data_IF_264701318283
#
_entry.id   IF_264701318283
#
_cell.length_a   1.000
_cell.length_b   1.000
_cell.length_c   1.000
_cell.angle_alpha   90.00
_cell.angle_beta   90.00
_cell.angle_gamma   90.00
#
_symmetry.space_group_name_H-M   'P 1'
#
loop_
_entity.id
_entity.type
_entity.pdbx_description
1 polymer ?
#
# COMPACT_ATOMS: atom_id res chain seq x y z
N UNK A 1 32.19 4.80 5.58
CA UNK A 1 30.66 4.81 4.76
C UNK A 1 29.69 5.79 4.22
N UNK A 2 30.55 5.72 2.71
CA UNK A 2 30.93 6.03 1.76
C UNK A 2 30.44 5.08 0.71
N UNK A 3 29.60 4.70 -0.33
CA UNK A 3 29.69 3.92 -1.53
C UNK A 3 30.99 3.91 -2.45
N UNK A 4 31.77 3.22 -2.81
CA UNK A 4 32.75 3.22 -3.72
C UNK A 4 32.11 3.53 -4.71
N UNK A 5 30.88 3.38 -5.65
CA UNK A 5 30.26 3.92 -6.35
C UNK A 5 29.27 5.63 -6.77
N UNK A 6 28.81 6.21 -5.31
CA UNK A 6 28.27 7.33 -5.08
C UNK A 6 29.07 7.93 -4.07
N UNK A 7 30.38 8.28 -4.42
CA UNK A 7 31.17 9.25 -3.47
C UNK A 7 30.20 9.84 -2.25
N UNK A 8 29.08 10.36 -2.70
CA UNK A 8 28.78 12.00 -2.38
C UNK A 8 27.17 11.12 -1.22
N UNK A 9 27.09 9.46 -2.02
CA UNK A 9 25.30 9.30 -1.52
C UNK A 9 25.78 8.59 -0.16
N UNK A 10 25.01 8.93 0.79
CA UNK A 10 24.88 8.30 2.45
C UNK A 10 23.94 7.48 2.28
N UNK A 11 23.96 5.90 2.26
CA UNK A 11 23.01 4.93 2.52
C UNK A 11 22.51 4.84 3.74
N UNK A 12 21.00 4.33 4.21
CA UNK A 12 20.89 4.41 5.42
C UNK A 12 20.09 3.50 5.35
N UNK A 13 19.32 2.63 4.73
CA UNK A 13 18.39 1.59 4.28
C UNK A 13 18.37 0.92 2.72
N UNK A 14 18.07 -0.45 3.09
CA UNK A 14 17.61 -1.23 1.96
C UNK A 14 16.05 -1.59 2.03
N UNK A 15 15.81 -2.15 1.43
CA UNK A 15 14.08 -2.72 1.00
C UNK A 15 13.92 -3.11 -0.42
N UNK A 16 13.44 -4.42 -0.09
CA UNK A 16 12.84 -5.30 -1.21
C UNK A 16 11.79 -4.43 -2.25
N UNK A 17 11.46 -4.69 -3.33
CA UNK A 17 11.15 -3.90 -4.39
C UNK A 17 10.56 -4.72 -5.44
N UNK A 18 9.50 -5.32 -5.97
CA UNK A 18 8.91 -6.26 -7.27
C UNK A 18 9.67 -5.13 -8.20
N UNK A 19 9.89 -6.20 -9.65
CA UNK A 19 10.01 -5.52 -11.01
C UNK A 19 8.83 -6.48 -11.54
N UNK A 20 7.44 -5.64 -12.11
CA UNK A 20 7.08 -6.99 -12.67
C UNK A 20 7.42 -6.52 -14.31
N UNK A 21 8.35 -6.30 -15.08
CA UNK A 21 8.52 -6.55 -15.86
C UNK A 21 9.10 -8.05 -15.84
N UNK A 22 10.17 -8.64 -14.82
CA UNK A 22 11.06 -9.61 -14.56
C UNK A 22 10.42 -10.54 -13.93
N UNK A 23 9.04 -10.44 -13.39
CA UNK A 23 8.92 -10.86 -12.12
C UNK A 23 9.38 -11.69 -11.19
N UNK A 24 10.28 -10.68 -10.50
CA UNK A 24 11.41 -10.62 -9.50
C UNK A 24 11.66 -9.66 -8.46
N UNK A 25 12.22 -9.53 -7.32
CA UNK A 25 12.59 -8.98 -6.57
C UNK A 25 14.12 -8.31 -6.15
N UNK A 26 14.25 -7.19 -6.23
CA UNK A 26 15.41 -6.94 -6.03
C UNK A 26 15.84 -5.76 -4.87
N UNK A 27 16.68 -5.63 -3.99
CA UNK A 27 16.90 -4.44 -3.44
C UNK A 27 17.26 -2.68 -3.93
N UNK A 28 16.39 -1.60 -3.19
CA UNK A 28 16.85 -0.90 -3.63
C UNK A 28 17.37 0.34 -1.84
N UNK A 29 18.23 1.04 -2.38
CA UNK A 29 19.10 1.52 -1.14
C UNK A 29 17.65 3.20 -0.98
N UNK A 30 17.80 3.36 0.10
CA UNK A 30 17.24 4.62 0.20
C UNK A 30 18.54 5.73 1.52
N UNK A 31 18.70 6.46 -0.13
CA UNK A 31 19.97 7.67 -0.05
C UNK A 31 19.84 8.87 0.19
N UNK A 32 21.04 9.66 0.65
CA UNK A 32 21.05 11.09 0.40
C UNK A 32 21.96 11.64 -0.56
N UNK A 33 20.71 11.92 -1.67
CA UNK A 33 21.30 11.97 -3.00
C UNK A 33 22.21 13.42 -3.08
N UNK A 34 22.36 13.99 -1.76
CA UNK A 34 23.36 15.52 -2.11
C UNK A 34 21.95 15.91 -2.03
N UNK A 35 21.02 16.35 -1.85
CA UNK A 35 19.77 17.21 -2.07
C UNK A 35 19.10 16.62 -0.79
N UNK A 36 18.87 17.28 -0.12
CA UNK A 36 18.39 17.44 1.08
C UNK A 36 16.91 16.45 1.76
N UNK A 37 16.60 15.57 0.48
CA UNK A 37 15.36 14.52 0.81
C UNK A 37 16.16 13.48 0.41
N UNK A 38 16.29 12.40 1.39
CA UNK A 38 16.05 11.12 1.00
C UNK A 38 15.61 10.36 0.07
N UNK A 39 16.00 9.99 -0.86
CA UNK A 39 15.20 8.71 -1.83
C UNK A 39 15.48 7.24 -1.77
N UNK A 40 14.44 6.83 -2.37
CA UNK A 40 14.58 5.03 -2.75
C UNK A 40 15.27 5.24 -4.53
N UNK A 41 16.66 4.62 -4.50
CA UNK A 41 17.24 3.88 -5.72
C UNK A 41 17.44 2.85 -5.72
N UNK A 42 17.63 2.11 -7.14
CA UNK A 42 17.45 1.17 -7.70
C UNK A 42 19.08 0.53 -6.32
N UNK A 43 19.57 -0.43 -6.05
CA UNK A 43 20.85 -0.83 -5.87
C UNK A 43 21.66 -1.99 -7.10
N UNK A 44 22.80 -1.50 -6.82
CA UNK A 44 23.62 -2.31 -7.45
C UNK A 44 24.64 -2.84 -7.02
N UNK A 45 25.04 -3.97 -7.13
CA UNK A 45 25.65 -4.51 -6.15
C UNK A 45 27.29 -5.28 -7.01
N UNK A 46 28.25 -4.61 -6.36
CA UNK A 46 29.63 -4.46 -7.01
C UNK A 46 30.34 -6.40 -6.86
N UNK A 47 30.79 -6.81 -7.98
CA UNK A 47 31.37 -7.69 -8.55
C UNK A 47 32.81 -7.04 -9.16
N UNK A 48 33.72 -8.24 -8.94
CA UNK A 48 35.44 -7.94 -9.68
C UNK A 48 35.71 -7.26 -10.51
N UNK A 49 34.46 -7.37 -11.96
CA UNK A 49 34.09 -6.91 -12.88
C UNK A 49 33.19 -6.07 -14.13
N UNK A 50 32.45 -6.55 -12.26
CA UNK A 50 30.66 -5.86 -13.10
C UNK A 50 30.18 -5.59 -11.88
N UNK A 51 29.13 -4.07 -12.41
CA UNK A 51 28.16 -3.61 -11.44
C UNK A 51 26.77 -4.53 -12.00
N UNK A 52 26.01 -5.48 -11.25
CA UNK A 52 24.71 -6.05 -11.75
C UNK A 52 24.09 -5.46 -10.57
N UNK A 53 22.43 -6.11 -10.93
CA UNK A 53 21.59 -6.09 -10.09
C UNK A 53 21.38 -7.61 -9.46
N UNK A 54 21.28 -7.21 -8.01
CA UNK A 54 20.88 -9.01 -7.54
C UNK A 54 19.55 -8.74 -7.73
N UNK A 55 18.75 -10.30 -8.43
CA UNK A 55 17.49 -10.37 -8.09
C UNK A 55 17.05 -11.77 -7.57
N UNK A 56 16.23 -11.35 -6.73
CA UNK A 56 15.75 -12.97 -5.82
C UNK A 56 14.15 -13.53 -6.58
N UNK A 57 14.24 -14.57 -6.25
CA UNK A 57 12.68 -14.86 -6.60
C UNK A 57 11.80 -15.08 -6.34
N UNK A 58 11.74 -14.61 -4.66
CA UNK A 58 11.04 -14.48 -4.07
C UNK A 58 10.89 -13.08 -2.86
N UNK A 59 9.82 -13.02 -2.03
CA UNK A 59 9.90 -11.54 -1.65
C UNK A 59 10.67 -12.08 -0.17
N UNK A 60 10.69 -13.40 0.19
CA UNK A 60 10.73 -13.73 1.93
C UNK A 60 12.55 -14.20 1.65
N UNK A 61 13.62 -14.14 0.49
CA UNK A 61 14.64 -14.38 0.43
C UNK A 61 15.01 -12.81 -0.08
N UNK A 62 14.54 -11.82 -0.56
CA UNK A 62 15.20 -10.38 -0.31
C UNK A 62 14.57 -9.83 1.05
N UNK A 63 13.88 -10.49 1.37
CA UNK A 63 13.80 -9.50 2.89
C UNK A 63 14.61 -9.88 3.97
N UNK A 64 14.97 -11.16 3.76
CA UNK A 64 16.02 -11.65 4.83
C UNK A 64 17.32 -11.13 4.74
N UNK A 65 17.62 -11.04 2.99
CA UNK A 65 18.96 -10.13 2.74
C UNK A 65 19.18 -8.44 2.87
N UNK A 66 17.98 -7.94 2.95
CA UNK A 66 17.77 -6.45 3.55
C UNK A 66 17.65 -6.23 5.06
N UNK A 67 17.59 -7.74 5.57
CA UNK A 67 17.38 -7.69 7.18
C UNK A 67 19.14 -7.32 7.61
N UNK A 68 19.69 -8.47 6.94
CA UNK A 68 21.42 -8.77 7.21
C UNK A 68 22.06 -7.40 6.68
N UNK A 69 21.82 -6.87 6.00
CA UNK A 69 22.26 -5.51 5.22
C UNK A 69 21.56 -4.32 6.34
N UNK A 70 20.44 -4.08 6.44
CA UNK A 70 20.27 -3.02 7.26
C UNK A 70 20.80 -3.68 8.72
N UNK A 71 20.96 -4.28 9.60
CA UNK A 71 21.69 -4.59 10.57
C UNK A 71 23.01 -4.08 10.11
N UNK A 72 24.08 -4.31 9.56
CA UNK A 72 24.70 -3.79 9.06
C UNK A 72 25.09 -2.34 9.01
N UNK A 73 24.35 -1.39 8.32
CA UNK A 73 24.07 -0.49 7.83
C UNK A 73 23.76 0.73 9.76
N UNK A 74 22.76 -0.21 10.38
CA UNK A 74 22.82 0.34 11.78
C UNK A 74 24.36 0.56 12.75
N UNK A 75 24.97 -0.89 12.38
CA UNK A 75 26.31 -1.12 13.79
C UNK A 75 26.90 -0.14 12.46
N UNK A 76 27.14 0.62 11.55
CA UNK A 76 27.91 1.44 10.51
C UNK A 76 27.38 2.69 11.33
N UNK A 77 25.82 3.05 11.06
CA UNK A 77 25.62 4.40 11.77
C UNK A 77 26.11 4.67 13.08
N UNK A 78 26.24 3.74 14.04
CA UNK A 78 26.62 4.31 15.34
C UNK A 78 28.25 4.24 15.42
N UNK A 79 28.85 3.80 14.76
CA UNK A 79 30.06 3.58 14.36
C UNK A 79 30.82 4.64 13.58
N UNK A 80 29.98 5.76 13.38
CA UNK A 80 30.31 6.75 12.54
C UNK A 80 31.09 7.79 13.58
N UNK A 81 31.66 8.97 13.03
CA UNK A 81 32.39 9.92 13.41
C UNK A 81 31.48 11.20 13.79
N UNK A 82 30.28 11.11 12.87
CA UNK A 82 28.75 12.30 12.93
C UNK A 82 28.84 12.62 14.79
N UNK A 83 28.12 13.32 14.82
CA UNK A 83 27.17 13.94 16.48
C UNK A 83 26.46 12.86 16.31
N UNK A 84 26.35 12.53 17.73
CA UNK A 84 25.05 11.49 18.45
C UNK A 84 23.90 12.08 18.06
N UNK A 85 23.21 13.24 17.82
CA UNK A 85 21.69 13.98 17.77
C UNK A 85 21.83 13.27 15.66
N UNK A 86 22.96 13.45 15.27
CA UNK A 86 22.96 13.18 13.49
C UNK A 86 22.84 11.32 13.65
N UNK A 87 23.29 10.85 14.02
CA UNK A 87 23.38 9.20 14.40
C UNK A 87 21.72 8.80 14.61
N UNK A 88 21.43 9.25 16.17
CA UNK A 88 19.91 9.12 15.82
C UNK A 88 18.94 9.08 15.12
N UNK A 89 19.11 10.47 14.41
CA UNK A 89 18.39 11.10 13.45
C UNK A 89 18.00 10.42 12.20
N UNK A 90 19.85 9.51 11.38
CA UNK A 90 19.64 8.76 10.55
C UNK A 90 18.85 7.72 10.61
N UNK A 91 19.31 6.84 12.36
CA UNK A 91 18.55 5.38 12.86
C UNK A 91 16.95 5.87 12.75
N UNK A 92 16.64 7.04 12.75
CA UNK A 92 15.12 7.11 13.30
C UNK A 92 14.75 6.99 11.62
N UNK A 93 15.14 7.81 10.74
CA UNK A 93 15.12 8.48 9.54
C UNK A 93 14.65 6.37 8.66
N UNK A 94 15.60 5.39 8.91
CA UNK A 94 15.94 4.94 8.58
C UNK A 94 14.82 3.87 8.88
N UNK A 95 14.69 3.82 10.07
CA UNK A 95 13.40 2.99 10.65
C UNK A 95 12.08 3.14 10.09
N UNK A 96 11.68 4.43 9.65
CA UNK A 96 10.53 4.67 9.36
C UNK A 96 10.31 4.61 8.16
N UNK A 97 11.31 4.76 6.67
CA UNK A 97 11.54 4.37 5.63
C UNK A 97 11.00 2.74 5.35
N UNK A 98 11.99 2.07 6.08
CA UNK A 98 11.46 0.46 6.13
C UNK A 98 9.73 0.41 6.24
N UNK A 99 9.77 0.95 7.84
CA UNK A 99 8.28 1.07 8.42
C UNK A 99 7.01 1.24 7.02
N UNK A 100 7.26 2.32 6.94
CA UNK A 100 6.42 2.95 5.19
C UNK A 100 6.62 2.53 4.52
N UNK A 101 7.90 1.40 3.96
CA UNK A 101 7.71 0.24 2.86
C UNK A 101 7.00 -0.91 2.94
N UNK A 102 6.89 -1.52 4.23
CA UNK A 102 6.65 -2.81 4.93
C UNK A 102 5.33 -2.43 4.41
N UNK A 103 4.68 -1.87 5.04
CA UNK A 103 3.03 -1.04 5.36
C UNK A 103 2.52 -1.04 4.01
N UNK A 104 3.36 -0.05 2.81
CA UNK A 104 2.92 -0.24 1.69
C UNK A 104 2.85 -1.25 0.45
N UNK A 105 3.71 -2.29 0.78
CA UNK A 105 3.65 -3.70 0.47
C UNK A 105 2.65 -4.35 0.78
N UNK A 106 2.02 -4.03 2.28
CA UNK A 106 1.52 -5.25 3.21
C UNK A 106 0.19 -5.00 2.32
N UNK A 107 -0.41 -3.75 2.79
CA UNK A 107 -1.39 -3.42 1.89
C UNK A 107 -1.63 -3.81 0.27
N UNK A 108 -0.58 -3.66 -0.49
CA UNK A 108 -0.79 -3.90 -2.03
C UNK A 108 -1.29 -5.37 -1.93
N UNK A 109 -0.27 -6.12 -1.28
CA UNK A 109 -0.56 -8.20 -0.88
C UNK A 109 -1.94 -8.38 -0.68
N UNK A 110 -2.79 -7.79 0.67
CA UNK A 110 -3.75 -7.57 1.14
C UNK A 110 -4.74 -7.27 -0.31
N UNK A 111 -4.64 -6.05 -0.46
CA UNK A 111 -5.31 -6.14 -2.33
C UNK A 111 -5.74 -6.99 -3.28
N UNK A 112 -4.51 -7.50 -3.69
CA UNK A 112 -4.17 -8.56 -4.02
C UNK A 112 -5.08 -10.08 -3.88
N UNK A 113 -4.82 -10.48 -2.78
CA UNK A 113 -5.49 -11.33 -2.41
C UNK A 113 -7.11 -11.07 -2.04
N UNK A 114 -7.61 -10.00 -1.67
CA UNK A 114 -9.12 -9.70 -1.75
C UNK A 114 -9.35 -9.55 -3.13
N UNK A 115 -8.91 -8.82 -4.19
CA UNK A 115 -9.26 -8.95 -5.82
C UNK A 115 -9.69 -10.52 -6.01
N UNK A 116 -8.43 -11.09 -5.83
CA UNK A 116 -8.68 -12.83 -6.14
C UNK A 116 -9.49 -13.61 -5.95
N UNK A 117 -9.80 -12.84 -4.53
CA UNK A 117 -11.11 -13.55 -3.87
C UNK A 117 -12.35 -13.17 -4.35
N UNK A 118 -12.72 -11.95 -4.93
CA UNK A 118 -13.46 -11.04 -5.44
C UNK A 118 -13.69 -11.74 -6.72
N UNK A 119 -12.70 -12.41 -7.73
CA UNK A 119 -13.08 -12.75 -8.98
C UNK A 119 -13.18 -14.43 -8.78
N UNK A 120 -12.99 -14.65 -7.66
CA UNK A 120 -12.49 -16.56 -7.73
C UNK A 120 -14.33 -17.21 -8.38
N UNK A 121 -15.11 -16.83 -7.87
CA UNK A 121 -16.37 -17.32 -8.78
C UNK A 121 -16.61 -16.60 -10.19
N UNK A 122 -15.83 -15.85 -10.66
CA UNK A 122 -16.45 -15.32 -12.00
C UNK A 122 -16.09 -15.92 -13.30
N UNK A 123 -17.08 -16.56 -14.35
CA UNK A 123 -16.84 -16.70 -15.51
C UNK A 123 -15.57 -16.70 -15.90
N UNK A 124 -14.38 -17.54 -16.78
CA UNK A 124 -13.47 -17.32 -17.56
C UNK A 124 -14.12 -17.39 -18.86
N UNK A 125 -13.26 -16.94 -19.78
CA UNK A 125 -13.23 -16.82 -21.44
C UNK A 125 -12.73 -18.32 -21.70
N UNK A 126 -13.89 -18.90 -22.79
CA UNK A 126 -12.54 -20.19 -23.39
C UNK A 126 -12.00 -19.47 -24.33
N UNK A 127 -10.77 -20.55 -25.02
CA UNK A 127 -10.02 -20.34 -25.83
C UNK A 127 -9.98 -19.88 -27.07
N UNK A 128 -11.37 -20.36 -27.22
CA UNK A 128 -11.98 -19.82 -28.68
C UNK A 128 -12.73 -18.58 -28.62
N UNK A 129 -12.84 -18.01 -27.80
CA UNK A 129 -13.48 -16.56 -27.46
C UNK A 129 -12.85 -15.67 -27.62
N UNK A 130 -11.32 -15.87 -27.44
CA UNK A 130 -10.21 -14.95 -27.46
C UNK A 130 -9.47 -14.75 -28.91
N UNK A 131 -9.44 -13.68 -29.15
CA UNK A 131 -9.21 -13.44 -30.75
C UNK A 131 -7.39 -12.35 -30.75
N UNK A 132 -6.46 -12.89 -31.18
CA UNK A 132 -5.22 -12.17 -30.40
C UNK A 132 -4.96 -11.35 -32.21
N UNK A 133 -5.49 -10.13 -32.32
CA UNK A 133 -4.92 -9.54 -33.70
C UNK A 133 -3.85 -9.46 -33.23
N UNK A 134 -2.66 -9.64 -33.67
CA UNK A 134 -1.25 -9.20 -33.79
C UNK A 134 -0.29 -9.23 -34.78
N UNK A 135 -0.79 -8.20 -35.87
CA UNK A 135 0.14 -8.01 -37.12
C UNK A 135 1.55 -8.59 -37.67
N UNK A 136 2.28 -8.95 -36.31
CA UNK A 136 3.31 -8.70 -36.05
C UNK A 136 4.06 -10.39 -35.44
N UNK A 137 2.81 -11.48 -35.27
CA UNK A 137 3.35 -12.36 -34.67
C UNK A 137 4.21 -13.66 -35.50
N UNK A 138 5.41 -12.68 -34.98
CA UNK A 138 6.76 -13.88 -35.34
C UNK A 138 6.96 -15.16 -34.68
N UNK A 139 6.15 -15.14 -33.14
CA UNK A 139 5.97 -15.93 -32.31
C UNK A 139 5.05 -17.09 -32.38
N UNK A 140 4.56 -18.46 -31.91
CA UNK A 140 3.81 -19.40 -32.17
C UNK A 140 2.66 -18.58 -31.45
N UNK A 141 1.34 -18.46 -32.36
CA UNK A 141 0.15 -17.97 -31.51
C UNK A 141 -0.62 -18.72 -30.37
N UNK A 142 0.02 -19.93 -30.38
CA UNK A 142 -0.57 -20.65 -29.41
C UNK A 142 -0.10 -20.72 -28.10
N UNK A 143 1.33 -19.99 -27.89
CA UNK A 143 1.71 -19.76 -26.50
C UNK A 143 1.42 -18.53 -26.06
N UNK A 144 1.10 -17.22 -27.16
CA UNK A 144 0.61 -16.40 -26.68
C UNK A 144 -0.78 -16.56 -26.04
N UNK A 145 -1.18 -17.27 -26.35
CA UNK A 145 -3.00 -17.30 -26.11
C UNK A 145 -2.53 -18.50 -24.89
N UNK A 146 -1.96 -19.20 -24.82
CA UNK A 146 -1.63 -20.27 -23.80
C UNK A 146 -1.02 -19.11 -22.52
N UNK A 147 -0.27 -18.25 -22.61
CA UNK A 147 0.16 -17.10 -21.75
C UNK A 147 -0.73 -16.10 -21.38
N UNK A 148 -1.69 -16.03 -22.20
CA UNK A 148 -2.43 -14.87 -21.78
C UNK A 148 -3.50 -15.68 -21.18
N UNK A 149 -4.22 -16.35 -21.37
CA UNK A 149 -4.84 -17.39 -20.63
C UNK A 149 -4.44 -17.65 -18.90
N UNK A 150 -2.70 -17.97 -18.93
CA UNK A 150 -2.69 -18.33 -17.75
C UNK A 150 -2.73 -16.81 -16.69
N UNK A 151 -2.97 -15.66 -17.46
CA UNK A 151 -3.20 -13.94 -16.98
C UNK A 151 -4.85 -13.97 -16.48
N UNK A 152 -5.83 -14.49 -17.43
CA UNK A 152 -6.92 -14.36 -17.49
C UNK A 152 -7.29 -15.52 -16.37
N UNK A 153 -6.94 -16.31 -16.37
CA UNK A 153 -7.00 -17.69 -14.84
C UNK A 153 -7.25 -16.63 -13.46
N UNK A 154 -6.21 -16.02 -13.68
CA UNK A 154 -5.82 -15.84 -11.58
C UNK A 154 -6.79 -14.16 -11.90
N UNK A 155 -7.39 -13.25 -13.09
CA UNK A 155 -8.84 -12.28 -13.21
C UNK A 155 -9.09 -12.43 -14.75
N UNK A 156 -10.13 -12.82 -14.71
CA UNK A 156 -10.96 -13.07 -16.11
C UNK A 156 -11.11 -11.10 -16.38
N UNK A 157 -11.10 -10.01 -15.34
CA UNK A 157 -11.73 -9.18 -16.25
C UNK A 157 -10.30 -8.26 -16.20
N UNK A 158 -8.66 -8.40 -16.46
CA UNK A 158 -7.80 -7.68 -16.83
C UNK A 158 -8.61 -6.93 -18.47
N UNK A 159 -7.93 -6.14 -18.83
CA UNK A 159 -7.88 -5.16 -20.00
C UNK A 159 -6.55 -5.15 -20.35
N UNK A 160 -5.39 -5.39 -19.71
CA UNK A 160 -4.12 -5.12 -19.83
C UNK A 160 -3.14 -6.52 -19.23
N UNK A 161 -2.46 -7.19 -19.82
CA UNK A 161 -2.30 -8.43 -19.55
C UNK A 161 -0.31 -8.77 -20.36
N UNK A 162 0.49 -8.88 -18.96
CA UNK A 162 1.38 -8.78 -19.28
C UNK A 162 2.54 -10.53 -19.56
N UNK A 163 2.75 -10.73 -20.98
CA UNK A 163 3.19 -11.86 -21.66
C UNK A 163 4.74 -12.10 -21.26
N UNK A 164 5.18 -12.32 -20.08
CA UNK A 164 6.74 -12.32 -19.68
C UNK A 164 7.60 -12.84 -20.97
N UNK A 165 7.21 -14.63 -20.69
CA UNK A 165 7.74 -15.48 -21.66
C UNK A 165 7.92 -14.65 -23.38
N UNK A 166 6.55 -14.40 -23.56
CA UNK A 166 6.45 -13.94 -24.97
C UNK A 166 7.31 -12.39 -25.52
N UNK A 167 7.36 -12.14 -23.91
CA UNK A 167 7.71 -10.11 -23.76
C UNK A 167 6.93 -9.51 -24.51
N UNK A 168 5.84 -9.44 -24.00
CA UNK A 168 4.81 -8.66 -24.66
C UNK A 168 3.76 -8.18 -23.36
N UNK A 169 3.13 -6.86 -23.68
CA UNK A 169 2.30 -6.59 -22.96
C UNK A 169 1.23 -6.42 -23.88
N UNK A 170 0.07 -7.13 -23.73
CA UNK A 170 -1.45 -6.70 -24.57
C UNK A 170 -2.34 -6.34 -23.86
N UNK A 171 -3.42 -5.53 -24.55
CA UNK A 171 -4.41 -4.58 -24.02
C UNK A 171 -5.96 -5.24 -25.04
N UNK A 172 -7.15 -5.27 -23.88
CA UNK A 172 -8.33 -5.72 -24.77
C UNK A 172 -8.52 -4.79 -25.21
N UNK A 173 -9.03 -5.15 -26.55
CA UNK A 173 -9.27 -3.92 -27.92
C UNK A 173 -11.11 -4.03 -27.72
N UNK A 174 -11.95 -3.19 -27.72
CA UNK A 174 -12.97 -3.19 -28.16
C UNK A 174 -13.56 -3.20 -29.61
N UNK A 175 -13.55 -4.09 -30.15
CA UNK A 175 -14.02 -4.31 -31.26
C UNK A 175 -15.29 -5.01 -31.40
N UNK A 176 -15.95 -4.57 -32.57
CA UNK A 176 -17.57 -5.14 -32.59
C UNK A 176 -17.42 -6.96 -33.19
N UNK A 177 -16.43 -7.54 -33.05
CA UNK A 177 -16.76 -8.95 -33.30
C UNK A 177 -17.44 -9.25 -31.58
N UNK A 178 -17.80 -10.76 -31.91
CA UNK A 178 -18.57 -11.99 -31.26
C UNK A 178 -16.91 -12.16 -30.03
N UNK A 179 -15.85 -11.76 -30.64
CA UNK A 179 -14.92 -12.32 -29.95
C UNK A 179 -14.44 -11.35 -29.10
N UNK A 180 -13.41 -11.81 -27.95
CA UNK A 180 -12.95 -10.83 -26.92
C UNK A 180 -11.72 -10.66 -27.75
N UNK A 181 -11.08 -9.58 -28.41
CA UNK A 181 -10.07 -9.12 -29.16
C UNK A 181 -9.06 -8.53 -28.51
N UNK A 182 -7.61 -9.04 -28.18
CA UNK A 182 -6.57 -8.14 -27.75
C UNK A 182 -5.60 -8.55 -28.72
N UNK A 183 -4.91 -7.04 -28.51
CA UNK A 183 -4.07 -6.20 -29.40
C UNK A 183 -2.90 -5.87 -28.67
N UNK A 184 -1.63 -5.74 -29.84
CA UNK A 184 -0.03 -5.35 -29.31
C UNK A 184 -0.13 -3.86 -28.96
N UNK A 185 -1.00 -3.14 -28.31
CA UNK A 185 -0.77 -1.49 -28.20
C UNK A 185 0.13 -1.04 -27.44
N UNK A 186 0.69 -2.00 -26.14
CA UNK A 186 1.69 -1.51 -25.43
C UNK A 186 3.15 -2.02 -25.30
N UNK A 187 3.99 -1.23 -25.71
CA UNK A 187 5.31 -1.51 -25.11
C UNK A 187 5.53 -2.42 -24.44
N UNK A 188 6.46 -3.19 -24.29
CA UNK A 188 6.98 -4.26 -23.58
C UNK A 188 7.69 -3.77 -22.72
N UNK A 189 8.00 -2.94 -21.47
CA UNK A 189 8.86 -2.10 -20.93
C UNK A 189 8.08 -1.96 -19.27
N UNK A 190 9.06 -1.57 -18.42
CA UNK A 190 8.59 -1.37 -16.99
C UNK A 190 7.44 -1.30 -16.47
N UNK A 191 7.37 0.43 -17.26
CA UNK A 191 5.11 0.93 -16.99
C UNK A 191 4.91 -0.16 -17.43
N UNK A 192 4.84 -0.40 -18.52
CA UNK A 192 3.56 -1.22 -18.86
C UNK A 192 3.25 -2.42 -18.05
N UNK A 193 4.30 -3.16 -17.67
CA UNK A 193 4.00 -4.62 -16.90
C UNK A 193 3.68 -4.36 -15.94
N UNK A 194 4.21 -2.95 -14.95
CA UNK A 194 3.87 -2.70 -13.63
C UNK A 194 2.09 -1.97 -13.73
N UNK A 195 1.67 -1.67 -15.27
CA UNK A 195 0.28 -1.18 -15.17
C UNK A 195 -0.54 -2.43 -15.28
N UNK A 196 -0.18 -3.72 -16.12
CA UNK A 196 -0.71 -5.41 -16.04
C UNK A 196 -0.41 -5.65 -14.60
N UNK A 197 0.24 -5.75 -13.57
CA UNK A 197 0.21 -6.16 -12.49
C UNK A 197 -0.90 -5.31 -11.37
N UNK A 198 -1.03 -3.96 -11.71
CA UNK A 198 -2.18 -3.40 -11.02
C UNK A 198 -3.44 -3.59 -11.71
N UNK A 199 -3.71 -3.90 -12.91
CA UNK A 199 -4.88 -4.24 -13.28
C UNK A 199 -5.56 -6.01 -12.89
N UNK A 200 -4.72 -6.53 -12.43
CA UNK A 200 -4.70 -7.63 -11.79
C UNK A 200 -5.72 -7.18 -10.50
N UNK A 201 -5.42 -6.45 -9.66
CA UNK A 201 -5.87 -5.63 -8.31
C UNK A 201 -7.14 -5.18 -9.08
N UNK A 202 -6.49 -4.02 -9.57
CA UNK A 202 -7.67 -2.79 -9.96
C UNK A 202 -9.38 -3.61 -10.69
N UNK A 203 -8.85 -4.24 -11.33
CA UNK A 203 -10.50 -4.52 -12.49
C UNK A 203 -10.73 -5.65 -11.67
N UNK A 204 -10.25 -6.67 -10.51
CA UNK A 204 -11.07 -6.68 -9.66
C UNK A 204 -12.43 -6.13 -8.88
N UNK A 205 -12.16 -4.49 -8.88
CA UNK A 205 -13.07 -3.61 -8.01
C UNK A 205 -13.70 -2.64 -9.35
N UNK A 206 -13.51 -3.19 -10.68
CA UNK A 206 -14.09 -2.45 -11.44
C UNK A 206 -13.29 -1.15 -11.73
N UNK A 207 -12.03 -0.91 -11.18
CA UNK A 207 -11.21 0.03 -11.69
C UNK A 207 -10.31 -0.48 -12.71
N UNK A 208 -9.41 1.24 -13.34
CA UNK A 208 -8.48 0.64 -14.29
C UNK A 208 -6.81 0.22 -13.24
N UNK A 209 -6.26 -0.03 -14.00
CA UNK A 209 -4.51 -0.38 -13.13
C UNK A 209 -3.26 0.98 -13.67
N UNK A 210 -4.62 1.40 -15.32
CA UNK A 210 -3.59 2.38 -15.38
C UNK A 210 -3.92 3.65 -14.69
N UNK A 211 -4.85 3.82 -14.23
CA UNK A 211 -4.82 5.31 -13.79
C UNK A 211 -3.93 5.23 -12.33
N UNK A 212 -4.01 6.41 -11.92
CA UNK A 212 -3.23 7.12 -10.32
C UNK A 212 -3.46 6.24 -9.50
N UNK A 213 -2.13 5.74 -9.15
CA UNK A 213 -2.53 3.74 -8.25
C UNK A 213 -2.61 4.82 -6.92
N UNK A 214 -2.31 5.64 -6.52
CA UNK A 214 -2.57 6.11 -5.09
C UNK A 214 -4.17 6.55 -4.38
N UNK A 215 -4.79 6.71 -5.99
CA UNK A 215 -6.31 7.00 -6.35
C UNK A 215 -7.25 5.64 -5.64
N UNK A 216 -6.80 4.66 -7.00
CA UNK A 216 -7.53 3.67 -7.07
C UNK A 216 -6.85 2.71 -5.91
N UNK A 217 -5.96 2.48 -4.90
CA UNK A 217 -5.97 1.99 -3.90
C UNK A 217 -6.96 2.81 -2.94
N UNK A 218 -6.72 4.23 -2.77
CA UNK A 218 -8.13 4.62 -1.83
C UNK A 218 -9.48 4.60 -2.26
N UNK A 219 -9.85 4.18 -3.64
CA UNK A 219 -11.39 3.64 -4.07
C UNK A 219 -11.23 1.93 -3.46
N UNK A 220 -10.20 1.30 -3.69
CA UNK A 220 -10.45 -0.17 -3.57
C UNK A 220 -10.00 -0.40 -1.70
N UNK A 221 -9.89 0.87 -1.11
CA UNK A 221 -9.94 0.95 0.16
C UNK A 221 -10.84 1.06 0.47
N UNK A 222 -11.72 2.08 -0.05
CA UNK A 222 -13.48 2.46 0.12
C UNK A 222 -14.71 0.94 -0.20
N UNK A 223 -14.43 0.42 -1.25
CA UNK A 223 -15.12 -1.04 -1.54
C UNK A 223 -14.74 -1.80 -0.93
N UNK A 224 -13.66 -2.46 -0.38
CA UNK A 224 -13.06 -3.31 0.70
C UNK A 224 -13.84 -2.84 1.95
N UNK A 225 -14.08 -1.84 2.30
CA UNK A 225 -14.73 -1.27 3.67
C UNK A 225 -16.08 -2.23 3.90
N UNK A 226 -16.43 -3.77 4.29
CA UNK A 226 -17.09 -4.03 4.45
C UNK A 226 -18.01 -2.98 5.57
N UNK A 227 -19.82 -2.64 5.00
CA UNK A 227 -20.65 -1.92 5.94
C UNK A 227 -19.67 -1.53 7.23
N UNK A 228 -19.77 -0.54 7.43
CA UNK A 228 -18.76 -0.28 9.02
C UNK A 228 -19.73 -1.10 10.57
N UNK A 229 -20.72 -1.31 10.07
CA UNK A 229 -21.36 -2.34 11.42
C UNK A 229 -21.11 -3.72 11.11
N UNK A 230 -20.66 -4.27 9.83
CA UNK A 230 -19.85 -5.74 10.01
C UNK A 230 -18.85 -6.03 10.58
N UNK A 231 -18.00 -4.98 10.50
CA UNK A 231 -16.57 -5.13 11.32
C UNK A 231 -17.09 -5.18 12.96
N UNK A 232 -18.03 -4.69 13.68
CA UNK A 232 -18.45 -4.39 14.98
C UNK A 232 -18.93 -5.62 15.39
N UNK A 233 -19.73 -6.91 14.30
CA UNK A 233 -20.25 -7.84 14.79
C UNK A 233 -19.17 -8.69 14.16
N UNK A 234 -18.01 -8.86 14.32
CA UNK A 234 -16.76 -9.63 14.76
C UNK A 234 -16.24 -9.73 15.96
N UNK A 235 -16.23 -11.14 16.73
CA UNK A 235 -15.87 -11.44 17.64
C UNK A 235 -14.79 -10.87 18.58
N UNK A 236 -13.73 -10.90 17.38
CA UNK A 236 -12.65 -10.55 18.24
C UNK A 236 -12.26 -8.97 18.25
N UNK A 237 -13.11 -8.30 16.99
CA UNK A 237 -13.05 -6.48 17.47
C UNK A 237 -14.36 -6.40 18.65
N UNK A 238 -15.34 -7.40 18.86
CA UNK A 238 -16.21 -6.66 20.18
C UNK A 238 -15.19 -7.21 21.33
N UNK A 239 -14.26 -8.10 21.25
CA UNK A 239 -13.58 -8.32 22.99
C UNK A 239 -12.55 -6.93 22.31
N UNK A 240 -11.53 -6.45 21.89
CA UNK A 240 -11.18 -6.10 21.35
C UNK A 240 -11.24 -4.09 22.27
N UNK A 241 -12.65 -4.04 21.59
CA UNK A 241 -13.58 -2.94 22.00
C UNK A 241 -14.23 -2.71 22.92
N UNK A 242 -14.39 -3.84 24.19
CA UNK A 242 -14.66 -4.24 25.33
C UNK A 242 -13.30 -3.73 26.07
N UNK A 243 -12.50 -4.64 25.76
CA UNK A 243 -11.26 -4.29 26.38
C UNK A 243 -10.79 -2.58 26.63
N UNK A 244 -10.37 -2.00 25.38
CA UNK A 244 -10.40 -0.55 25.26
C UNK A 244 -11.46 0.55 26.12
N UNK A 245 -12.55 -0.04 25.89
CA UNK A 245 -13.72 0.61 26.59
C UNK A 245 -13.16 0.72 28.26
N UNK A 246 -12.77 -0.83 29.10
CA UNK A 246 -12.76 -1.05 30.01
C UNK A 246 -11.51 0.06 30.25
N UNK A 247 -10.88 0.21 29.35
CA UNK A 247 -9.72 0.80 30.15
C UNK A 247 -9.71 3.01 29.59
N UNK A 248 -11.16 2.96 29.63
CA UNK A 248 -11.59 4.40 29.33
C UNK A 248 -11.35 4.95 28.16
N UNK A 249 -10.88 4.38 27.06
CA UNK A 249 -10.45 4.19 25.66
C UNK A 249 -12.01 4.73 24.62
N UNK A 250 -12.30 6.00 24.16
CA UNK A 250 -13.13 6.02 23.53
C UNK A 250 -12.76 6.38 21.77
N UNK A 251 -11.55 6.24 21.40
CA UNK A 251 -10.88 6.00 20.41
C UNK A 251 -9.89 5.48 19.87
N UNK A 252 -10.19 4.51 18.99
CA UNK A 252 -8.78 3.36 18.48
C UNK A 252 -8.43 3.54 17.19
N UNK A 253 -7.17 3.40 16.85
CA UNK A 253 -6.94 3.51 15.51
C UNK A 253 -6.08 2.63 15.16
N UNK A 254 -6.81 1.40 14.22
CA UNK A 254 -5.81 0.21 13.56
C UNK A 254 -5.91 0.23 12.03
N UNK A 255 -4.62 0.76 11.48
CA UNK A 255 -4.20 0.83 10.21
C UNK A 255 -4.92 2.13 9.57
N UNK A 256 -5.97 2.58 8.80
CA UNK A 256 -6.70 3.33 8.49
C UNK A 256 -8.20 3.54 9.01
N UNK A 257 -8.39 2.78 10.07
CA UNK A 257 -9.81 2.63 10.45
C UNK A 257 -9.56 3.12 11.71
N UNK A 258 -11.26 3.90 12.32
CA UNK A 258 -10.70 4.41 13.36
C UNK A 258 -12.08 4.18 14.25
N UNK A 259 -11.88 3.21 14.83
CA UNK A 259 -12.82 2.96 16.04
C UNK A 259 -13.63 4.24 17.10
N UNK A 260 -14.81 4.57 17.30
CA UNK A 260 -15.47 5.67 17.86
C UNK A 260 -16.82 5.10 18.71
N UNK A 261 -16.48 5.95 20.00
CA UNK A 261 -17.13 5.32 21.07
C UNK A 261 -18.14 6.41 21.15
N UNK A 262 -19.36 6.52 21.25
CA UNK A 262 -20.27 7.55 21.87
C UNK A 262 -21.13 7.23 22.85
N UNK A 263 -21.20 7.81 24.40
CA UNK A 263 -22.38 7.19 25.36
C UNK A 263 -23.64 8.22 24.60
N UNK A 264 -23.52 9.24 24.34
CA UNK A 264 -24.86 9.80 24.29
C UNK A 264 -25.74 9.29 22.77
N UNK A 265 -26.89 9.04 22.62
CA UNK A 265 -27.60 8.57 21.76
C UNK A 265 -27.78 7.56 21.80
N UNK A 266 -26.74 6.74 22.20
CA UNK A 266 -26.92 4.69 22.18
C UNK A 266 -26.21 4.21 21.27
N UNK A 267 -25.76 4.94 20.99
CA UNK A 267 -24.97 4.29 19.59
C UNK A 267 -23.91 3.74 19.43
N UNK A 268 -22.58 3.71 20.58
CA UNK A 268 -21.90 3.07 20.97
C UNK A 268 -20.61 3.21 19.92
N UNK A 269 -19.87 1.89 19.93
CA UNK A 269 -19.15 1.65 18.79
C UNK A 269 -19.36 1.77 17.26
N UNK A 270 -18.62 2.96 16.50
CA UNK A 270 -18.58 3.20 15.26
C UNK A 270 -17.14 3.12 14.61
N UNK A 271 -17.62 2.68 13.33
CA UNK A 271 -16.28 2.85 12.69
C UNK A 271 -16.40 4.44 11.51
N UNK A 272 -15.16 4.77 11.57
CA UNK A 272 -14.86 5.79 10.59
C UNK A 272 -13.63 6.01 10.06
N UNK A 273 -13.70 6.71 8.87
CA UNK A 273 -12.20 6.24 7.99
C UNK A 273 -11.18 7.39 8.50
N UNK A 274 -10.09 6.89 8.57
CA UNK A 274 -8.90 8.53 8.78
C UNK A 274 -8.23 8.67 7.20
N UNK A 275 -8.22 10.14 7.86
CA UNK A 275 -7.72 11.12 6.53
C UNK A 275 -6.11 10.71 6.26
N UNK A 276 -5.62 9.37 6.09
CA UNK A 276 -4.54 8.71 5.77
C UNK A 276 -4.78 8.46 4.51
N UNK A 277 -5.15 9.88 3.56
CA UNK A 277 -4.93 9.58 2.08
C UNK A 277 -3.64 10.50 1.94
N UNK A 278 -2.69 10.05 0.88
CA UNK A 278 -1.60 10.84 0.49
C UNK A 278 -1.01 11.70 0.32
N UNK A 279 -1.84 13.30 1.63
CA UNK A 279 -1.02 14.21 1.32
C UNK A 279 -1.26 14.79 2.78
N UNK A 280 -0.27 13.48 3.93
CA UNK A 280 -0.07 14.59 5.21
C UNK A 280 1.77 14.94 4.36
N UNK A 281 1.35 16.91 4.09
CA UNK A 281 2.21 17.42 3.85
C UNK A 281 3.73 16.44 3.74
N UNK A 282 5.12 16.30 3.19
CA UNK A 282 5.85 15.58 3.69
C UNK A 282 6.86 16.70 4.46
N UNK A 283 6.65 15.79 6.18
CA UNK A 283 7.14 16.36 7.23
C UNK A 283 5.88 16.72 8.28
N UNK A 284 4.95 16.22 8.20
CA UNK A 284 4.18 16.13 9.29
C UNK A 284 4.23 14.77 10.40
N UNK A 285 4.79 15.14 11.27
CA UNK A 285 4.26 14.04 12.46
C UNK A 285 3.24 13.38 13.66
N UNK A 286 3.33 12.47 13.54
CA UNK A 286 1.37 12.43 14.42
C UNK A 286 1.85 12.73 15.87
N UNK A 287 0.78 13.34 16.57
CA UNK A 287 1.49 13.96 17.69
C UNK A 287 0.34 12.74 18.85
N UNK A 288 1.62 11.30 19.13
CA UNK A 288 0.44 10.68 20.24
C UNK A 288 -0.61 10.74 21.30
N UNK A 289 0.09 12.49 21.72
CA UNK A 289 -0.54 12.95 23.20
C UNK A 289 -1.20 14.01 22.87
N UNK A 290 -1.64 14.12 22.06
CA UNK A 290 -2.74 15.20 21.13
C UNK A 290 -3.86 14.51 21.52
N UNK A 291 -5.22 15.54 21.27
CA UNK A 291 -6.90 15.28 21.71
C UNK A 291 -7.64 15.83 20.16
N UNK A 292 -8.30 14.49 20.32
CA UNK A 292 -9.44 14.57 18.76
C UNK A 292 -10.32 15.89 19.20
N UNK A 293 -10.76 17.04 19.02
CA UNK A 293 -12.16 17.86 18.94
C UNK A 293 -13.40 17.64 17.83
N UNK A 294 -14.11 16.71 18.54
CA UNK A 294 -14.88 16.64 17.69
C UNK A 294 -16.43 17.49 17.93
N UNK A 295 -16.36 19.03 16.46
CA UNK A 295 -17.19 19.57 16.71
C UNK A 295 -18.27 19.27 15.84
N UNK A 296 -18.43 18.13 14.87
CA UNK A 296 -19.29 17.33 13.95
C UNK A 296 -18.91 16.48 13.81
N UNK A 297 -20.07 15.82 13.20
CA UNK A 297 -20.52 14.58 13.23
C UNK A 297 -19.64 13.80 11.69
N UNK A 298 -18.70 14.60 11.52
CA UNK A 298 -18.01 14.28 9.87
C UNK A 298 -16.98 12.41 10.25
N UNK A 299 -17.57 11.62 9.09
CA UNK A 299 -17.33 10.54 8.81
C UNK A 299 -15.75 10.46 8.61
N UNK A 300 -14.65 11.15 8.68
CA UNK A 300 -13.16 11.35 8.02
C UNK A 300 -13.16 12.04 9.70
N UNK A 301 -11.53 11.32 10.02
CA UNK A 301 -10.82 11.53 11.34
C UNK A 301 -9.70 11.93 11.13
N UNK A 302 -9.45 13.28 11.47
CA UNK A 302 -7.99 13.87 11.32
C UNK A 302 -7.32 13.44 12.42
N UNK A 303 -6.47 12.96 12.64
CA UNK A 303 -5.75 12.63 13.91
C UNK A 303 -4.82 14.40 14.07
N UNK A 304 -4.63 14.13 15.57
CA UNK A 304 -3.30 15.22 16.05
C UNK A 304 -2.16 15.26 15.38
N UNK A 305 -1.74 16.06 14.91
CA UNK A 305 0.19 16.30 14.27
C UNK A 305 0.49 17.52 14.52
N UNK A 306 1.78 17.03 14.27
CA UNK A 306 3.14 18.13 14.60
C UNK A 306 3.46 18.51 13.19
N UNK A 307 3.20 19.94 12.79
CA UNK A 307 3.28 20.75 11.68
C UNK A 307 5.01 20.10 11.84
N UNK A 308 5.84 20.86 10.42
CA UNK A 308 7.21 20.85 9.47
C UNK A 308 7.76 22.29 10.75
N UNK A 309 6.94 23.22 11.23
CA UNK A 309 7.59 24.12 11.77
C UNK A 309 7.42 23.98 13.89
N UNK A 310 7.37 22.72 13.64
CA UNK A 310 7.08 22.32 15.18
C UNK A 310 5.63 22.37 15.84
N UNK A 311 4.51 23.30 15.59
CA UNK A 311 3.42 23.42 15.86
C UNK A 311 3.05 22.20 16.21
N UNK A 312 1.86 21.79 17.47
CA UNK A 312 0.93 20.93 17.76
C UNK A 312 -0.30 21.24 17.21
N UNK A 313 -0.99 20.72 16.08
CA UNK A 313 -2.46 20.74 15.82
C UNK A 313 -3.12 19.39 16.68
N UNK A 314 -4.45 19.97 17.06
CA UNK A 314 -5.24 19.35 17.70
C UNK A 314 -6.13 18.40 16.50
N UNK A 315 -6.45 16.92 16.94
CA UNK A 315 -7.24 16.49 15.64
C UNK A 315 -8.73 16.91 15.21
N UNK A 316 -9.53 16.32 14.14
CA UNK A 316 -10.89 17.01 14.12
C UNK A 316 -11.52 16.36 13.36
N UNK A 317 -12.98 15.96 13.10
CA UNK A 317 -13.64 15.20 12.43
C UNK A 317 -14.25 16.48 11.06
N UNK A 318 -14.34 15.41 9.90
CA UNK A 318 -14.84 16.32 8.73
C UNK A 318 -15.50 14.85 7.80
N UNK A 319 -16.11 15.68 6.82
CA UNK A 319 -16.53 14.75 5.63
C UNK A 319 -15.45 14.63 4.45
N UNK A 320 -15.78 13.46 3.65
CA UNK A 320 -15.13 13.24 2.61
C UNK A 320 -15.48 14.48 1.78
N UNK A 321 -14.42 14.52 0.70
CA UNK A 321 -14.08 15.44 -0.43
C UNK A 321 -15.48 14.74 -0.93
N UNK A 322 -15.79 15.90 -1.82
CA UNK A 322 -17.38 15.94 -2.39
C UNK A 322 -19.03 15.31 -1.27
N UNK A 323 -18.62 15.35 -0.26
CA UNK A 323 -19.64 15.17 0.43
C UNK A 323 -20.15 16.22 1.61
N UNK A 324 -19.80 17.07 0.54
CA UNK A 324 -20.11 18.57 1.70
C UNK A 324 -19.47 19.18 3.01
N UNK A 325 -19.91 20.04 3.61
CA UNK A 325 -19.93 20.34 5.23
C UNK A 325 -20.23 19.59 6.15
N UNK A 326 -19.52 18.73 6.65
CA UNK A 326 -20.17 17.84 8.16
C UNK A 326 -21.25 18.56 8.61
N UNK A 327 -22.01 18.15 9.50
CA UNK A 327 -22.92 18.38 9.96
C UNK A 327 -22.53 19.15 11.57
N UNK A 328 -22.48 20.34 12.00
CA UNK A 328 -22.06 20.70 13.16
C UNK A 328 -23.24 20.25 14.62
N UNK A 329 -21.95 20.05 15.26
CA UNK A 329 -22.40 19.72 16.50
C UNK A 329 -22.70 20.99 17.53
N UNK A 330 -23.69 21.19 18.66
CA UNK A 330 -23.97 22.01 19.38
C UNK A 330 -22.65 22.30 20.36
N UNK A 331 -21.94 23.55 20.76
CA UNK A 331 -21.05 23.68 21.04
C UNK A 331 -20.82 23.27 22.39
N UNK A 332 -22.37 22.60 23.19
CA UNK A 332 -22.32 22.27 24.46
C UNK A 332 -22.06 20.82 24.62
N UNK A 333 -22.27 20.09 22.82
CA UNK A 333 -22.27 18.48 23.08
C UNK A 333 -20.74 18.27 22.32
N UNK A 334 -19.65 19.46 22.15
CA UNK A 334 -18.68 18.86 21.90
C UNK A 334 -17.67 18.37 22.71
N UNK A 335 -17.26 16.97 22.29
CA UNK A 335 -16.52 15.68 22.94
C UNK A 335 -14.94 15.84 22.56
N UNK A 336 -14.06 15.87 23.44
CA UNK A 336 -12.60 15.59 23.54
C UNK A 336 -12.16 14.10 23.77
N UNK A 337 -11.75 13.40 22.68
CA UNK A 337 -11.50 12.19 22.75
C UNK A 337 -10.05 12.25 22.44
N UNK A 338 -9.23 11.21 23.99
CA UNK A 338 -7.67 10.65 23.20
C UNK A 338 -8.04 9.36 22.71
N UNK A 339 -7.34 9.37 21.92
CA UNK A 339 -7.13 8.41 20.64
C UNK A 339 -5.92 7.55 21.17
N UNK A 340 -5.70 6.25 20.80
CA UNK A 340 -4.72 5.15 20.91
C UNK A 340 -4.77 4.36 19.46
N UNK A 341 -3.29 4.15 19.14
CA UNK A 341 -2.59 3.75 18.00
C UNK A 341 -2.27 2.14 18.28
N UNK A 342 -2.85 1.53 18.13
CA UNK A 342 -2.79 -0.43 18.02
C UNK A 342 -2.23 -0.55 16.72
N UNK A 343 -0.40 -0.94 17.28
CA UNK A 343 0.12 -1.76 16.47
C UNK A 343 -0.35 -2.92 16.35
N UNK A 344 -0.72 -3.62 14.73
CA UNK A 344 -0.72 -4.49 14.01
C UNK A 344 -2.44 -5.12 13.67
N UNK A 345 -2.27 -5.17 12.52
CA UNK A 345 -2.99 -6.01 11.75
C UNK A 345 -4.18 -6.37 12.36
N UNK A 346 -5.23 -5.90 12.49
CA UNK A 346 -6.91 -6.04 12.45
C UNK A 346 -7.31 -5.83 11.37
N UNK A 347 -6.54 -5.60 9.94
CA UNK A 347 -6.67 -6.24 8.88
C UNK A 347 -6.30 -7.59 8.79
N UNK A 348 -6.41 -8.94 8.87
CA UNK A 348 -5.99 -9.89 8.97
C UNK A 348 -7.32 -10.54 9.86
N UNK A 349 -8.16 -9.75 10.04
CA UNK A 349 -9.94 -10.16 10.82
C UNK A 349 -10.67 -9.95 9.73
N UNK A 350 -10.17 -9.41 8.80
CA UNK A 350 -11.39 -8.82 7.23
C UNK A 350 -11.94 -9.85 6.85
N UNK A 351 -11.27 -11.06 6.51
CA UNK A 351 -11.33 -12.76 6.02
C UNK A 351 -11.62 -13.75 6.83
N UNK A 352 -12.00 -13.52 8.18
CA UNK A 352 -12.63 -14.85 9.20
C UNK A 352 -11.63 -15.68 9.39
N UNK A 353 -9.91 -14.93 9.26
CA UNK A 353 -8.81 -15.79 10.00
C UNK A 353 -8.39 -15.30 10.89
N UNK A 354 -8.76 -15.88 12.27
CA UNK A 354 -7.99 -15.80 13.43
C UNK A 354 -6.74 -16.15 13.56
N UNK A 355 -5.29 -15.24 13.57
CA UNK A 355 -3.99 -15.75 13.90
C UNK A 355 -4.62 -16.49 15.90
N UNK A 356 -4.79 -17.29 15.79
CA UNK A 356 -4.38 -18.48 17.41
C UNK A 356 -3.13 -18.64 17.46
N UNK A 357 -2.17 -18.06 18.07
CA UNK A 357 -1.60 -17.89 19.20
C UNK A 357 -1.14 -17.18 20.10
#
# INVERSE_FOLDING_TARGET
MRSTEYPYDLIIAVYPTYRALFDDWVLFNYTDGGTSSFRWKKRFDKFETSKRIVSYASFEECIQESDIINKNLTIQIKASNESDELKESLLLKSEKAIKARSRLLKEEKLMLAAALKTVESAPRPAKEEIDISSHYLRKDQEDLLNELMKELDKNPFIEIAHLRESRRVLGRSVTHTDKIAWTDRYRYNETTAKIAYREIIARAFGLSGADHWGKTKSEIRIMLLPRANQLLQLASIKRMLSDAKNKGQKVLMAGSYVFWYEEEGGIGWTVKASHSSEHSKSGEALWHQGTIISKNHGRIVVFPYIKENGERVKGHTKNAPHDGRAKPRHPDDYVELPFEIIDEDLMVGLFGELNYE
#
